data_IF_582163565510
#
_entry.id   IF_582163565510
#
_cell.length_a   1.000
_cell.length_b   1.000
_cell.length_c   1.000
_cell.angle_alpha   90.00
_cell.angle_beta   90.00
_cell.angle_gamma   90.00
#
_symmetry.space_group_name_H-M   'P 1'
#
loop_
_entity.id
_entity.type
_entity.pdbx_description
1 polymer ?
#
# COMPACT_ATOMS: atom_id res chain seq x y z
N UNK A 1 -17.15 56.45 -10.83
CA UNK A 1 -18.35 55.35 -10.86
C UNK A 1 -17.54 53.90 -11.98
N UNK A 2 -16.87 53.04 -11.49
CA UNK A 2 -16.99 52.04 -12.13
C UNK A 2 -17.03 50.79 -11.64
N UNK A 3 -17.93 50.15 -11.98
CA UNK A 3 -18.49 49.01 -11.39
C UNK A 3 -17.94 48.05 -12.80
N UNK A 4 -16.39 46.91 -12.43
CA UNK A 4 -16.36 46.04 -12.58
C UNK A 4 -14.99 45.78 -12.39
N UNK A 5 -15.24 44.80 -11.80
CA UNK A 5 -13.93 43.57 -11.20
C UNK A 5 -14.99 42.93 -9.88
N UNK A 6 -16.16 42.48 -9.73
CA UNK A 6 -16.68 41.47 -8.77
C UNK A 6 -17.30 40.62 -9.47
N UNK A 7 -17.48 40.14 -11.04
CA UNK A 7 -17.49 39.02 -11.44
C UNK A 7 -16.35 38.06 -11.96
N UNK A 8 -15.31 38.43 -12.40
CA UNK A 8 -14.25 37.50 -12.76
C UNK A 8 -14.20 36.06 -11.70
N UNK A 9 -14.15 36.52 -9.87
CA UNK A 9 -13.97 35.65 -9.31
C UNK A 9 -14.97 34.50 -9.08
N UNK A 10 -15.69 34.79 -9.70
CA UNK A 10 -16.99 33.74 -9.71
C UNK A 10 -16.74 33.06 -10.37
N UNK A 11 -16.43 32.99 -11.96
CA UNK A 11 -16.03 32.05 -13.15
C UNK A 11 -15.18 31.05 -13.14
N UNK A 12 -13.79 31.30 -12.56
CA UNK A 12 -12.83 30.44 -12.59
C UNK A 12 -13.05 29.93 -11.12
N UNK A 13 -13.44 30.12 -9.99
CA UNK A 13 -13.93 29.05 -9.01
C UNK A 13 -15.05 28.13 -9.23
N UNK A 14 -15.90 28.60 -10.48
CA UNK A 14 -16.65 27.81 -10.90
C UNK A 14 -16.72 26.69 -11.78
N UNK A 15 -15.34 26.73 -12.82
CA UNK A 15 -14.54 26.21 -13.35
C UNK A 15 -13.55 25.07 -12.63
N UNK A 16 -12.97 25.91 -11.86
CA UNK A 16 -12.47 24.70 -11.27
C UNK A 16 -13.20 23.98 -9.88
N UNK A 17 -14.49 24.09 -9.58
CA UNK A 17 -15.36 23.20 -9.30
C UNK A 17 -15.98 21.85 -9.73
N UNK A 18 -16.05 22.52 -11.23
CA UNK A 18 -16.23 21.55 -12.47
C UNK A 18 -15.98 20.56 -12.56
N UNK A 19 -14.47 20.97 -12.79
CA UNK A 19 -12.83 19.96 -12.80
C UNK A 19 -12.90 19.47 -11.58
N UNK A 20 -13.24 19.71 -10.41
CA UNK A 20 -13.64 18.74 -9.08
C UNK A 20 -14.38 17.79 -9.20
N UNK A 21 -15.81 18.19 -9.95
CA UNK A 21 -16.91 16.94 -9.82
C UNK A 21 -16.77 15.72 -10.80
N UNK A 22 -15.67 16.59 -11.88
CA UNK A 22 -15.32 15.36 -13.01
C UNK A 22 -14.40 14.56 -13.12
N UNK A 23 -13.18 15.26 -11.77
CA UNK A 23 -12.41 14.73 -11.27
C UNK A 23 -13.20 13.24 -10.32
N UNK A 24 -13.90 13.71 -9.53
CA UNK A 24 -14.38 12.68 -8.47
C UNK A 24 -15.86 11.71 -9.65
N UNK A 25 -16.11 12.30 -10.47
CA UNK A 25 -16.71 11.35 -10.90
C UNK A 25 -16.04 10.50 -12.23
N UNK A 26 -14.90 11.12 -12.65
CA UNK A 26 -13.79 10.14 -13.12
C UNK A 26 -13.45 8.80 -12.04
N UNK A 27 -12.72 9.75 -11.11
CA UNK A 27 -12.14 8.63 -10.07
C UNK A 27 -12.96 7.98 -9.79
N UNK A 28 -14.59 7.62 -9.57
CA UNK A 28 -15.98 7.00 -9.32
C UNK A 28 -16.07 5.71 -10.13
N UNK A 29 -15.75 6.68 -11.35
CA UNK A 29 -16.04 5.43 -12.64
C UNK A 29 -14.76 4.87 -12.75
N UNK A 30 -13.51 4.83 -12.72
CA UNK A 30 -12.37 4.79 -12.48
C UNK A 30 -12.28 3.15 -11.61
N UNK A 31 -12.97 3.58 -10.42
CA UNK A 31 -12.86 2.64 -9.13
C UNK A 31 -14.15 1.51 -9.33
N UNK A 32 -15.53 1.84 -9.71
CA UNK A 32 -16.28 0.84 -10.63
C UNK A 32 -15.84 0.09 -11.45
N UNK A 33 -14.87 0.59 -13.03
CA UNK A 33 -14.77 -0.24 -13.84
C UNK A 33 -13.78 -1.27 -13.41
N UNK A 34 -12.63 -0.41 -12.59
CA UNK A 34 -11.54 -0.98 -11.81
C UNK A 34 -11.78 -2.44 -11.06
N UNK A 35 -13.01 -2.40 -9.96
CA UNK A 35 -13.68 -3.15 -9.03
C UNK A 35 -14.46 -4.11 -10.20
N UNK A 36 -14.72 -3.84 -10.72
CA UNK A 36 -15.50 -5.03 -12.49
C UNK A 36 -15.10 -5.83 -13.24
N UNK A 37 -13.84 -5.20 -13.51
CA UNK A 37 -12.84 -6.26 -13.68
C UNK A 37 -11.86 -6.98 -13.71
N UNK A 38 -11.42 -6.09 -12.44
CA UNK A 38 -10.01 -6.89 -11.33
C UNK A 38 -10.64 -8.55 -10.27
N UNK A 39 -12.34 -8.22 -10.38
CA UNK A 39 -12.97 -9.15 -9.22
C UNK A 39 -12.63 -9.46 -7.89
N UNK A 40 -11.27 -8.12 -7.33
CA UNK A 40 -11.12 -8.07 -6.47
C UNK A 40 -11.20 -6.70 -5.73
N UNK A 41 -11.61 -6.41 -4.73
CA UNK A 41 -11.65 -5.01 -3.62
C UNK A 41 -10.83 -4.65 -2.99
N UNK A 42 -9.84 -3.82 -3.19
CA UNK A 42 -8.72 -3.23 -2.10
C UNK A 42 -9.73 -2.57 -1.20
N UNK A 43 -9.74 -3.06 0.01
CA UNK A 43 -10.14 -1.92 1.05
C UNK A 43 -9.65 -0.89 1.23
N UNK A 44 -8.10 -0.79 1.54
CA UNK A 44 -7.38 0.56 1.47
C UNK A 44 -8.33 1.46 0.40
N UNK A 45 -7.98 1.02 -0.64
CA UNK A 45 -8.73 2.19 -1.88
C UNK A 45 -10.16 2.52 -1.55
N UNK A 46 -10.96 1.92 -0.64
CA UNK A 46 -12.76 2.05 -0.50
C UNK A 46 -12.77 2.86 0.50
N UNK A 47 -11.32 3.00 1.60
CA UNK A 47 -11.16 3.81 2.62
C UNK A 47 -10.64 5.38 2.59
N UNK A 48 -9.74 4.97 1.96
CA UNK A 48 -9.18 6.24 1.15
C UNK A 48 -10.24 6.90 0.07
N UNK A 49 -11.11 6.24 -1.22
CA UNK A 49 -12.16 6.89 -1.46
C UNK A 49 -13.57 7.39 -0.54
N UNK A 50 -13.80 6.72 0.36
CA UNK A 50 -14.22 7.14 1.58
C UNK A 50 -14.25 8.30 2.15
N UNK A 51 -12.82 8.19 2.65
CA UNK A 51 -12.21 9.87 3.31
C UNK A 51 -12.32 10.82 2.49
N UNK A 52 -11.81 10.91 1.24
CA UNK A 52 -11.89 11.54 -0.06
C UNK A 52 -13.35 12.13 0.22
N UNK A 53 -14.41 11.18 -0.73
CA UNK A 53 -15.88 12.06 -0.77
C UNK A 53 -16.32 12.50 0.55
N UNK A 54 -16.08 11.91 2.16
CA UNK A 54 -16.52 12.53 3.40
C UNK A 54 -15.58 14.03 2.85
N UNK A 55 -14.86 14.49 3.16
CA UNK A 55 -14.06 15.25 2.74
C UNK A 55 -14.39 16.51 1.89
N UNK A 56 -14.80 15.85 0.59
CA UNK A 56 -15.90 16.76 -0.30
C UNK A 56 -17.00 17.03 0.06
N UNK A 57 -17.66 16.47 0.35
CA UNK A 57 -19.10 16.71 1.01
C UNK A 57 -18.94 17.44 2.12
N UNK A 58 -18.60 17.33 3.15
CA UNK A 58 -18.15 18.43 4.31
C UNK A 58 -17.90 20.07 3.87
N UNK A 59 -16.85 20.05 2.95
CA UNK A 59 -16.38 21.08 2.26
C UNK A 59 -17.61 21.82 0.99
N UNK A 60 -18.95 20.69 0.54
CA UNK A 60 -20.08 21.35 -0.04
C UNK A 60 -21.18 21.42 0.70
N UNK A 61 -21.09 21.16 1.81
CA UNK A 61 -22.28 21.45 2.98
C UNK A 61 -21.72 22.73 3.79
N UNK A 62 -20.31 23.13 3.93
CA UNK A 62 -20.22 24.36 4.70
C UNK A 62 -20.24 25.63 3.44
N UNK A 63 -20.07 25.21 2.32
CA UNK A 63 -20.30 26.09 1.37
C UNK A 63 -21.79 26.62 0.72
N UNK A 64 -22.67 25.79 0.81
CA UNK A 64 -23.86 26.03 0.54
C UNK A 64 -24.72 26.99 1.60
N UNK A 65 -23.60 27.25 2.82
CA UNK A 65 -24.03 28.31 4.29
C UNK A 65 -22.92 29.69 3.60
N UNK A 66 -22.44 29.87 2.76
CA UNK A 66 -21.50 31.16 2.85
C UNK A 66 -22.55 31.96 1.82
N UNK A 67 -22.55 33.63 2.76
CA UNK A 67 -23.16 34.44 1.97
C UNK A 67 -22.58 34.71 0.45
N UNK A 68 -23.37 35.26 -0.09
CA UNK A 68 -22.94 35.14 -1.71
C UNK A 68 -23.34 34.42 -2.53
N UNK A 69 -23.44 33.32 -2.52
CA UNK A 69 -24.21 32.09 -3.41
C UNK A 69 -25.83 31.99 -4.00
N UNK A 70 -25.77 31.94 -5.27
CA UNK A 70 -27.00 32.04 -5.98
C UNK A 70 -27.77 31.18 -5.17
N UNK A 71 -29.02 31.55 -5.26
CA UNK A 71 -30.31 29.96 -5.33
C UNK A 71 -29.99 28.52 -6.12
N UNK A 72 -30.03 29.45 -7.42
CA UNK A 72 -29.62 28.19 -7.98
C UNK A 72 -28.70 27.28 -7.83
N UNK A 73 -27.68 27.91 -7.80
CA UNK A 73 -26.23 27.60 -7.86
C UNK A 73 -25.95 26.47 -5.96
N UNK A 74 -27.16 27.06 -4.78
CA UNK A 74 -27.23 26.41 -3.53
C UNK A 74 -28.23 25.09 -4.11
N UNK A 75 -29.12 25.16 -4.97
CA UNK A 75 -29.92 23.97 -4.99
C UNK A 75 -29.21 22.75 -5.94
N UNK A 76 -28.35 23.14 -6.69
CA UNK A 76 -27.32 22.19 -7.43
C UNK A 76 -26.54 21.56 -6.30
N UNK A 77 -25.59 22.35 -5.64
CA UNK A 77 -25.03 21.86 -4.63
C UNK A 77 -26.02 21.06 -3.54
N UNK A 78 -26.62 21.08 -2.93
CA UNK A 78 -27.58 20.44 -2.66
C UNK A 78 -28.13 19.12 -2.79
N UNK A 79 -28.48 18.78 -4.61
CA UNK A 79 -28.54 17.75 -5.06
C UNK A 79 -27.39 17.40 -5.07
N UNK A 80 -26.09 17.91 -5.67
CA UNK A 80 -24.84 17.10 -5.16
C UNK A 80 -24.35 16.56 -3.91
N UNK A 81 -24.84 16.83 -2.75
CA UNK A 81 -24.45 16.70 -1.12
C UNK A 81 -25.55 15.57 -0.85
N UNK A 82 -26.68 15.35 -1.29
CA UNK A 82 -27.72 14.08 -1.43
C UNK A 82 -27.54 13.02 -1.96
N UNK A 83 -26.31 13.29 -3.65
CA UNK A 83 -25.92 12.71 -4.10
C UNK A 83 -25.09 11.64 -3.54
N UNK A 84 -24.13 12.51 -3.72
CA UNK A 84 -22.64 12.11 -2.77
C UNK A 84 -23.14 11.21 -1.14
N UNK A 85 -23.92 11.92 -0.32
CA UNK A 85 -24.07 11.11 0.82
C UNK A 85 -25.09 9.41 0.31
N UNK A 86 -25.37 9.89 -1.13
CA UNK A 86 -26.40 8.23 -1.11
C UNK A 86 -25.07 7.36 -1.22
N UNK A 87 -24.21 8.31 -2.11
CA UNK A 87 -22.61 7.07 -2.34
C UNK A 87 -22.22 6.79 -1.58
N UNK A 88 -21.86 7.98 -0.16
CA UNK A 88 -21.12 7.36 1.06
C UNK A 88 -21.94 6.16 1.74
N UNK A 89 -22.92 6.20 1.86
CA UNK A 89 -24.23 5.05 2.76
C UNK A 89 -24.01 3.85 1.84
N UNK A 90 -23.44 3.59 0.61
CA UNK A 90 -23.40 2.01 -0.04
C UNK A 90 -21.81 2.06 0.52
N UNK A 91 -20.97 3.05 0.48
CA UNK A 91 -19.69 2.26 0.17
C UNK A 91 -19.17 1.48 1.25
N UNK A 92 -19.57 1.54 2.75
CA UNK A 92 -19.56 0.99 3.74
C UNK A 92 -20.19 -0.50 3.44
N UNK A 93 -21.55 -0.85 2.72
CA UNK A 93 -21.93 -1.86 1.99
C UNK A 93 -20.64 -2.53 1.18
N UNK A 94 -20.15 -2.12 0.75
CA UNK A 94 -19.41 -2.56 -0.72
C UNK A 94 -18.01 -3.04 -0.18
N UNK A 95 -17.60 -2.17 0.91
CA UNK A 95 -16.30 -2.68 2.24
C UNK A 95 -17.00 -3.75 2.85
N UNK A 96 -18.17 -4.35 3.58
CA UNK A 96 -18.24 -5.32 3.84
C UNK A 96 -18.46 -6.28 3.06
N UNK A 97 -18.69 -6.36 2.02
CA UNK A 97 -19.19 -7.68 0.86
C UNK A 97 -17.95 -7.41 0.44
N UNK A 98 -16.65 -6.66 0.12
CA UNK A 98 -15.34 -6.92 -0.39
C UNK A 98 -14.30 -7.77 0.88
N UNK A 99 -14.91 -7.64 1.88
CA UNK A 99 -14.46 -8.22 2.82
C UNK A 99 -14.51 -9.69 3.38
N UNK A 100 -16.02 -9.84 3.13
CA UNK A 100 -16.90 -11.59 2.87
C UNK A 100 -16.57 -11.96 1.92
N UNK A 101 -16.25 -11.25 0.23
CA UNK A 101 -15.62 -12.35 -0.88
C UNK A 101 -13.98 -12.56 -0.22
N UNK A 102 -13.14 -11.89 0.18
CA UNK A 102 -12.05 -12.33 0.75
C UNK A 102 -12.11 -14.10 1.78
N UNK A 103 -13.39 -13.74 2.43
CA UNK A 103 -13.35 -15.14 3.35
C UNK A 103 -13.52 -16.39 3.08
N UNK A 104 -14.51 -15.77 1.49
CA UNK A 104 -15.51 -17.41 1.47
C UNK A 104 -14.08 -18.12 0.84
N UNK A 105 -13.09 -18.09 0.15
CA UNK A 105 -12.34 -18.76 -0.51
C UNK A 105 -10.87 -19.59 0.51
N UNK A 106 -10.70 -18.55 1.21
CA UNK A 106 -10.03 -19.49 2.22
C UNK A 106 -10.50 -19.93 3.76
N UNK A 107 -12.04 -20.00 3.87
CA UNK A 107 -13.22 -20.68 4.87
C UNK A 107 -13.37 -22.04 4.00
N UNK A 108 -13.87 -22.07 2.69
CA UNK A 108 -13.82 -23.62 1.70
C UNK A 108 -12.78 -24.31 2.37
N UNK A 109 -11.48 -24.10 1.61
CA UNK A 109 -10.28 -24.74 1.74
C UNK A 109 -10.16 -25.05 3.72
N UNK A 110 -10.55 -23.87 4.42
CA UNK A 110 -9.82 -24.63 5.59
C UNK A 110 -10.72 -25.49 6.41
N UNK A 111 -12.14 -25.38 6.22
CA UNK A 111 -13.29 -26.64 6.16
C UNK A 111 -13.15 -28.05 5.64
N UNK A 112 -12.76 -27.73 4.33
CA UNK A 112 -12.05 -29.12 3.95
C UNK A 112 -10.96 -29.96 4.28
N UNK A 113 -9.99 -28.88 4.77
CA UNK A 113 -8.66 -29.69 5.62
C UNK A 113 -8.76 -30.13 7.22
N UNK A 114 -10.04 -29.16 7.91
CA UNK A 114 -10.26 -29.69 9.15
C UNK A 114 -11.48 -30.95 8.84
N UNK A 115 -11.81 -31.41 8.28
CA UNK A 115 -12.59 -32.11 8.02
C UNK A 115 -12.09 -33.82 7.92
N UNK A 116 -10.87 -33.64 7.96
CA UNK A 116 -9.69 -35.00 7.52
C UNK A 116 -8.51 -35.72 8.73
N UNK A 117 -9.35 -36.61 9.20
CA UNK A 117 -8.28 -37.48 10.18
C UNK A 117 -9.73 -37.58 11.09
N UNK A 118 -10.32 -38.22 11.93
CA UNK A 118 -10.00 -39.93 11.68
C UNK A 118 -11.28 -40.76 12.43
N UNK A 119 -11.63 -41.65 11.19
CA UNK A 119 -11.67 -43.08 12.15
C UNK A 119 -11.83 -44.15 10.58
N UNK A 120 -10.83 -44.56 10.46
CA UNK A 120 -10.67 -46.20 10.09
C UNK A 120 -11.00 -47.30 11.73
N UNK A 121 -12.01 -48.02 11.03
CA UNK A 121 -12.78 -49.27 11.32
C UNK A 121 -13.28 -50.33 10.53
N UNK A 122 -12.65 -50.94 10.51
CA UNK A 122 -12.88 -52.47 9.75
C UNK A 122 -14.66 -53.17 10.05
N UNK A 123 -15.31 -53.47 9.02
CA UNK A 123 -15.95 -54.98 8.81
C UNK A 123 -16.02 -54.98 7.83
N UNK A 124 -15.98 -56.35 7.47
CA UNK A 124 -16.38 -57.50 6.46
C UNK A 124 -17.49 -57.36 5.51
N UNK A 125 -17.60 -58.38 4.42
CA UNK A 125 -18.46 -58.81 3.62
C UNK A 125 -18.94 -58.41 2.51
N UNK A 126 -18.83 -58.52 1.05
CA UNK A 126 -18.27 -60.17 0.59
C UNK A 126 -18.43 -60.03 -1.22
N UNK A 127 -17.65 -60.55 -2.01
CA UNK A 127 -17.87 -61.15 -3.43
C UNK A 127 -17.71 -59.95 -4.16
N UNK A 128 -17.41 -60.36 -5.82
CA UNK A 128 -17.00 -61.40 -6.41
C UNK A 128 -14.97 -60.72 -7.00
N UNK A 129 -14.47 -62.03 -7.34
CA UNK A 129 -13.48 -61.82 -8.31
C UNK A 129 -14.49 -62.28 -9.43
N UNK A 130 -13.82 -61.25 -11.05
CA UNK A 130 -13.31 -62.45 -11.76
C UNK A 130 -12.94 -61.52 -12.82
N UNK A 131 -11.96 -62.50 -13.37
CA UNK A 131 -10.34 -61.58 -14.03
C UNK A 131 -10.70 -61.46 -15.73
N UNK A 132 -10.00 -61.07 -16.16
CA UNK A 132 -9.37 -61.09 -17.73
C UNK A 132 -7.88 -60.10 -18.07
N UNK A 133 -7.46 -60.95 -18.90
CA UNK A 133 -6.53 -60.51 -19.42
C UNK A 133 -5.20 -58.90 -19.91
N UNK A 134 -4.33 -59.21 -19.54
CA UNK A 134 -3.27 -58.55 -20.11
C UNK A 134 -3.73 -57.63 -22.28
N UNK A 135 -3.28 -56.90 -21.82
CA UNK A 135 -2.80 -56.46 -22.90
C UNK A 135 -1.53 -54.92 -22.72
N UNK A 136 -0.20 -54.60 -23.84
CA UNK A 136 0.67 -53.86 -23.70
C UNK A 136 0.36 -52.46 -24.35
N UNK A 137 0.35 -51.23 -23.41
CA UNK A 137 0.96 -50.18 -23.99
C UNK A 137 2.02 -48.93 -23.45
N UNK A 138 3.13 -49.47 -23.28
CA UNK A 138 4.28 -48.05 -22.82
C UNK A 138 3.46 -46.89 -23.60
N UNK A 139 3.32 -45.90 -22.75
CA UNK A 139 3.66 -44.62 -22.79
C UNK A 139 4.90 -43.89 -22.40
N UNK A 140 6.10 -44.28 -23.06
CA UNK A 140 7.07 -42.87 -23.15
C UNK A 140 6.77 -41.46 -22.05
N UNK A 141 8.04 -41.07 -21.10
CA UNK A 141 8.90 -40.24 -21.12
C UNK A 141 7.37 -39.50 -19.80
N UNK A 142 7.36 -39.81 -18.94
CA UNK A 142 6.51 -38.59 -17.95
C UNK A 142 7.46 -37.30 -17.77
N UNK A 143 6.44 -36.29 -18.89
CA UNK A 143 7.10 -34.83 -18.72
C UNK A 143 6.86 -34.71 -17.02
N UNK A 144 8.06 -34.55 -16.64
CA UNK A 144 8.42 -33.67 -15.25
C UNK A 144 7.41 -32.87 -15.33
N UNK A 145 6.51 -32.52 -14.51
CA UNK A 145 5.58 -31.23 -14.65
C UNK A 145 6.60 -30.07 -14.31
N UNK A 146 6.65 -29.74 -15.59
CA UNK A 146 7.48 -28.08 -15.49
C UNK A 146 7.45 -27.33 -14.19
N UNK A 147 8.47 -27.28 -13.04
CA UNK A 147 8.66 -26.88 -11.72
C UNK A 147 8.10 -25.46 -12.29
N UNK A 148 7.17 -24.75 -12.13
CA UNK A 148 6.81 -23.25 -11.93
C UNK A 148 7.37 -22.50 -10.98
N UNK A 149 8.40 -22.48 -11.35
CA UNK A 149 9.58 -21.33 -9.98
C UNK A 149 8.39 -20.20 -9.91
N UNK A 150 8.75 -20.85 -8.28
CA UNK A 150 8.18 -20.04 -8.22
C UNK A 150 8.53 -18.49 -7.81
N UNK A 151 8.58 -17.53 -8.12
CA UNK A 151 8.87 -16.34 -8.31
C UNK A 151 10.21 -15.94 -7.11
N UNK A 152 9.21 -16.10 -6.18
CA UNK A 152 9.78 -15.56 -4.94
C UNK A 152 8.94 -16.70 -3.66
N UNK A 153 9.76 -16.69 -2.68
CA UNK A 153 8.92 -17.96 -1.32
C UNK A 153 9.17 -16.75 -0.09
N UNK A 154 8.18 -16.76 0.87
CA UNK A 154 8.45 -16.09 1.87
C UNK A 154 9.24 -16.95 2.91
N UNK A 155 10.50 -16.85 3.60
CA UNK A 155 10.87 -17.54 4.91
C UNK A 155 11.07 -16.86 6.03
N UNK A 156 10.94 -17.62 7.40
CA UNK A 156 10.53 -17.42 8.70
C UNK A 156 11.69 -16.47 9.38
N UNK A 157 12.87 -16.94 8.66
CA UNK A 157 14.08 -16.34 9.20
C UNK A 157 14.28 -15.05 8.12
N UNK A 158 14.56 -13.56 8.30
CA UNK A 158 15.52 -12.85 7.37
C UNK A 158 16.66 -13.08 7.49
N UNK A 159 17.24 -12.60 6.04
CA UNK A 159 18.65 -13.01 5.80
C UNK A 159 19.09 -11.72 5.42
N UNK A 160 19.97 -11.32 6.67
CA UNK A 160 20.65 -9.98 6.53
C UNK A 160 22.10 -10.41 5.19
N UNK A 161 22.11 -10.58 5.01
CA UNK A 161 23.48 -11.35 3.32
C UNK A 161 24.45 -9.76 3.18
N UNK A 162 23.82 -8.39 3.28
CA UNK A 162 24.07 -7.29 3.41
C UNK A 162 24.66 -6.30 4.76
N UNK A 163 24.04 -7.27 5.67
CA UNK A 163 24.64 -6.34 7.13
C UNK A 163 23.68 -5.09 7.26
N UNK A 164 22.94 -5.02 6.25
CA UNK A 164 21.60 -3.64 6.46
C UNK A 164 20.94 -3.87 7.53
N UNK A 165 20.36 -4.70 8.00
CA UNK A 165 19.87 -4.92 9.17
C UNK A 165 20.30 -4.56 10.61
N UNK A 166 21.87 -5.50 10.68
CA UNK A 166 22.21 -5.23 11.84
C UNK A 166 23.11 -4.03 11.93
N UNK A 167 22.90 -3.57 10.77
CA UNK A 167 24.13 -1.75 11.22
C UNK A 167 22.65 -1.00 11.13
N UNK A 168 21.34 -1.09 10.92
CA UNK A 168 20.29 -0.11 11.29
C UNK A 168 19.69 -0.54 12.52
N UNK A 169 19.54 -1.40 13.70
CA UNK A 169 19.62 -1.78 14.62
C UNK A 169 20.45 -1.37 15.76
N UNK A 170 21.94 -1.55 14.91
CA UNK A 170 22.86 -0.84 15.87
C UNK A 170 22.64 0.68 15.96
N UNK A 171 22.65 1.44 14.99
CA UNK A 171 21.96 3.04 14.98
C UNK A 171 20.87 3.42 15.43
N UNK A 172 19.90 2.61 15.42
CA UNK A 172 18.71 2.55 16.67
C UNK A 172 18.76 2.67 18.27
N UNK A 173 19.97 1.52 18.79
CA UNK A 173 20.37 1.35 19.56
C UNK A 173 20.99 2.37 20.10
N UNK A 174 22.09 2.84 19.35
CA UNK A 174 22.93 3.67 19.78
C UNK A 174 22.49 5.54 20.29
N UNK A 175 21.05 5.92 19.34
CA UNK A 175 20.27 6.86 19.00
C UNK A 175 19.07 6.34 20.34
N UNK A 176 18.72 5.52 20.75
CA UNK A 176 17.22 5.04 21.59
C UNK A 176 17.16 6.26 22.96
N UNK A 177 18.69 6.16 23.64
CA UNK A 177 18.72 6.63 24.83
C UNK A 177 18.58 8.92 25.10
N UNK A 178 18.17 8.55 23.93
CA UNK A 178 17.96 10.27 23.28
C UNK A 178 17.21 10.93 22.38
N UNK A 179 16.44 9.46 21.50
CA UNK A 179 15.75 10.23 20.05
C UNK A 179 14.50 9.39 20.76
N UNK A 180 13.15 9.57 20.57
CA UNK A 180 12.32 8.24 20.26
C UNK A 180 12.38 7.82 19.44
N UNK A 181 12.24 6.25 19.40
CA UNK A 181 12.81 5.34 18.42
C UNK A 181 11.48 4.69 17.28
N UNK A 182 10.13 4.77 17.66
CA UNK A 182 8.94 4.38 17.09
C UNK A 182 9.04 4.22 15.78
N UNK A 183 9.33 5.37 15.09
CA UNK A 183 9.53 5.88 13.22
C UNK A 183 10.74 5.06 13.32
N UNK A 184 11.51 4.81 13.76
CA UNK A 184 12.81 4.90 13.18
C UNK A 184 12.62 2.47 12.98
N UNK A 185 12.10 2.46 14.52
CA UNK A 185 11.86 0.99 14.37
C UNK A 185 10.84 0.52 13.33
N UNK A 186 9.66 1.14 12.78
CA UNK A 186 8.99 1.32 11.37
C UNK A 186 9.58 0.94 10.38
N UNK A 187 10.63 1.69 9.83
CA UNK A 187 11.41 1.56 9.09
C UNK A 187 12.24 0.02 9.49
N UNK A 188 12.89 -0.20 10.01
CA UNK A 188 13.63 -1.07 10.67
C UNK A 188 12.64 -2.64 10.26
N UNK A 189 11.22 -2.80 10.87
CA UNK A 189 10.80 -3.49 10.59
C UNK A 189 10.29 -3.80 9.06
N UNK A 190 10.29 -2.72 8.41
CA UNK A 190 10.18 -2.88 6.72
C UNK A 190 11.12 -3.44 6.20
N UNK A 191 12.35 -3.04 6.69
CA UNK A 191 13.39 -3.53 6.28
C UNK A 191 13.78 -5.11 7.01
N UNK A 192 13.49 -5.21 7.96
CA UNK A 192 13.42 -7.28 8.14
C UNK A 192 12.63 -7.83 6.94
N UNK A 193 11.58 -7.06 6.83
CA UNK A 193 10.15 -7.89 6.01
C UNK A 193 10.76 -8.23 4.95
N UNK A 194 11.21 -6.99 3.98
CA UNK A 194 11.76 -7.11 2.71
C UNK A 194 12.82 -8.72 2.92
N UNK A 195 14.13 -8.36 3.88
CA UNK A 195 14.98 -9.94 3.54
C UNK A 195 14.45 -11.04 4.25
N UNK A 196 13.33 -11.80 4.45
CA UNK A 196 12.03 -12.46 4.78
C UNK A 196 12.05 -13.32 3.09
N UNK A 197 11.95 -12.31 2.17
CA UNK A 197 11.77 -13.07 0.78
C UNK A 197 12.92 -13.64 0.46
N UNK A 198 12.80 -14.75 -0.82
CA UNK A 198 13.66 -15.40 -1.68
C UNK A 198 13.45 -15.53 -2.72
N UNK A 199 14.33 -15.52 -3.66
CA UNK A 199 14.47 -15.65 -5.15
C UNK A 199 15.44 -16.43 -5.88
N UNK A 200 15.89 -17.37 -7.06
CA UNK A 200 16.77 -17.71 -7.63
C UNK A 200 17.65 -16.91 -8.41
N UNK A 201 16.57 -15.35 -8.56
CA UNK A 201 16.64 -14.54 -9.32
C UNK A 201 17.80 -14.03 -9.72
N UNK A 202 18.25 -14.22 -10.61
CA UNK A 202 19.58 -13.12 -10.91
C UNK A 202 19.41 -11.38 -10.58
N UNK A 203 18.15 -10.98 -10.43
CA UNK A 203 18.10 -9.67 -9.77
C UNK A 203 17.51 -9.46 -8.68
N UNK A 204 17.30 -10.31 -7.78
CA UNK A 204 17.28 -11.19 -6.59
C UNK A 204 17.98 -9.65 -5.64
N UNK A 205 19.21 -9.84 -5.88
CA UNK A 205 20.31 -8.83 -5.03
C UNK A 205 19.37 -7.91 -4.69
N UNK A 206 19.45 -7.14 -6.40
CA UNK A 206 18.84 -5.53 -6.80
C UNK A 206 17.65 -5.17 -5.92
N UNK A 207 16.27 -6.12 -6.10
CA UNK A 207 15.62 -6.19 -5.29
C UNK A 207 15.36 -6.29 -4.29
N UNK A 208 16.13 -6.75 -3.27
CA UNK A 208 16.50 -6.44 -1.92
C UNK A 208 17.30 -5.36 -1.78
N UNK A 209 18.54 -5.17 -2.35
CA UNK A 209 19.64 -4.25 -1.59
C UNK A 209 19.17 -2.94 -2.17
N UNK A 210 18.43 -2.23 -3.18
CA UNK A 210 17.83 -1.11 -3.43
C UNK A 210 16.91 -0.47 -2.26
N UNK A 211 16.09 -1.18 -2.40
CA UNK A 211 14.83 -0.46 -1.29
C UNK A 211 15.53 -0.30 0.17
N UNK A 212 15.86 -1.82 0.34
CA UNK A 212 16.75 -1.46 1.61
C UNK A 212 17.94 -0.42 1.87
N UNK A 213 18.76 -0.30 0.73
CA UNK A 213 19.87 0.99 0.84
C UNK A 213 18.51 2.15 1.13
N UNK A 214 17.26 2.64 0.47
CA UNK A 214 16.60 3.26 1.01
C UNK A 214 15.75 3.82 1.98
N UNK A 215 15.47 2.90 2.58
CA UNK A 215 14.89 2.47 3.95
C UNK A 215 16.41 2.41 5.16
N UNK A 216 17.25 2.23 5.03
CA UNK A 216 18.40 2.42 5.62
C UNK A 216 19.02 3.90 5.59
N UNK A 217 18.86 4.56 4.42
CA UNK A 217 19.08 5.78 4.27
C UNK A 217 18.24 7.07 4.85
N UNK A 218 16.50 6.40 4.76
CA UNK A 218 15.36 7.81 5.68
C UNK A 218 15.57 6.97 7.32
N UNK A 219 15.78 5.66 7.54
CA UNK A 219 15.85 5.91 9.16
C UNK A 219 16.83 6.45 9.75
N UNK A 220 18.21 6.59 9.39
CA UNK A 220 19.47 6.90 9.58
C UNK A 220 19.31 8.75 9.03
N UNK A 221 18.36 9.21 8.70
CA UNK A 221 18.36 10.71 8.03
C UNK A 221 17.07 11.19 9.33
N UNK A 222 16.34 10.02 9.60
CA UNK A 222 15.53 10.49 10.98
C UNK A 222 16.10 10.86 12.46
N UNK A 223 17.45 9.85 12.20
CA UNK A 223 17.98 9.81 13.53
C UNK A 223 19.72 10.48 13.89
N UNK A 224 19.64 11.46 12.75
CA UNK A 224 21.28 11.63 12.90
C UNK A 224 21.12 13.11 12.42
N UNK A 225 20.02 13.58 11.28
CA UNK A 225 20.00 14.96 10.41
C UNK A 225 18.47 15.66 10.88
N UNK A 226 18.84 16.87 11.16
CA UNK A 226 17.72 18.25 11.12
C UNK A 226 16.53 18.14 9.80
N UNK A 227 15.73 18.01 10.10
CA UNK A 227 14.52 18.12 11.23
C UNK A 227 14.61 16.91 12.25
N UNK A 228 14.82 15.68 11.85
CA UNK A 228 14.45 14.37 12.00
C UNK A 228 15.08 14.41 13.63
N UNK A 229 16.20 14.47 13.60
CA UNK A 229 16.51 14.24 14.64
C UNK A 229 16.12 14.89 15.82
N UNK A 230 16.06 16.48 15.55
CA UNK A 230 15.51 17.07 17.14
C UNK A 230 14.31 16.73 16.94
N UNK A 231 13.20 16.69 16.31
CA UNK A 231 11.67 16.41 16.29
C UNK A 231 11.78 14.90 17.38
N UNK A 232 12.34 13.77 16.95
CA UNK A 232 12.25 13.28 17.67
C UNK A 232 12.81 13.12 18.88
N UNK A 233 13.84 13.71 19.11
CA UNK A 233 14.91 14.45 20.75
C UNK A 233 13.34 15.30 21.85
N UNK A 234 13.02 15.75 20.98
CA UNK A 234 11.79 17.00 21.60
C UNK A 234 10.80 16.17 21.84
N UNK A 235 10.18 15.03 21.28
CA UNK A 235 8.93 14.09 21.33
C UNK A 235 9.17 13.09 22.54
N UNK A 236 11.04 12.73 22.93
CA UNK A 236 11.03 11.59 23.62
C UNK A 236 11.01 12.47 25.45
N UNK A 237 11.37 13.78 25.41
CA UNK A 237 10.77 14.62 26.34
C UNK A 237 9.61 14.66 26.77
N UNK A 238 8.32 14.44 26.18
CA UNK A 238 6.60 14.86 26.28
C UNK A 238 5.82 13.47 26.16
N UNK A 239 6.68 12.09 25.68
CA UNK A 239 6.12 11.09 25.19
C UNK A 239 7.10 9.86 25.56
N UNK A 240 6.31 9.12 26.15
CA UNK A 240 7.21 7.61 27.11
C UNK A 240 7.26 7.25 25.72
N UNK A 241 8.82 6.20 25.94
CA UNK A 241 9.65 5.50 24.34
C UNK A 241 8.83 4.01 24.43
N UNK A 242 8.53 3.95 22.60
CA UNK A 242 7.92 3.00 21.98
C UNK A 242 8.45 2.48 21.35
N UNK A 243 9.13 1.19 21.54
CA UNK A 243 10.02 0.29 20.75
C UNK A 243 9.84 -0.57 20.30
N UNK A 244 8.55 -1.13 19.82
CA UNK A 244 7.99 -2.07 19.72
C UNK A 244 6.41 -1.97 18.58
N UNK A 245 6.50 -2.32 17.50
CA UNK A 245 5.08 -2.45 16.69
C UNK A 245 4.00 -3.02 17.63
N UNK A 246 2.89 -3.07 16.73
CA UNK A 246 1.71 -4.01 17.29
C UNK A 246 1.16 -4.80 15.78
N UNK A 247 0.72 -5.16 16.36
CA UNK A 247 -0.06 -6.53 15.13
C UNK A 247 0.03 -6.10 13.75
N UNK A 248 -1.22 -5.05 14.09
CA UNK A 248 -1.88 -3.80 12.98
C UNK A 248 -0.90 -3.04 12.29
N UNK A 249 0.29 -2.91 12.91
CA UNK A 249 1.30 -2.01 12.27
C UNK A 249 2.02 -3.08 11.25
N UNK A 250 2.57 -4.10 11.74
CA UNK A 250 3.42 -5.17 11.68
C UNK A 250 2.29 -5.24 10.28
N UNK A 251 0.97 -5.93 9.92
CA UNK A 251 0.70 -6.34 9.04
C UNK A 251 0.66 -5.82 7.88
N UNK A 252 0.30 -4.18 8.32
CA UNK A 252 0.12 -3.14 7.22
C UNK A 252 1.83 -2.53 6.21
N UNK A 253 2.74 -3.27 7.48
CA UNK A 253 4.30 -3.42 6.47
C UNK A 253 4.20 -4.43 5.85
N UNK A 254 3.67 -5.69 6.30
CA UNK A 254 3.77 -7.25 5.39
C UNK A 254 2.93 -6.63 4.33
N UNK A 255 1.48 -6.31 4.13
CA UNK A 255 0.99 -5.96 2.89
C UNK A 255 1.35 -5.11 2.22
N UNK A 256 2.27 -4.21 2.66
CA UNK A 256 2.80 -3.54 1.51
C UNK A 256 4.20 -3.80 0.61
N UNK A 257 5.10 -4.57 1.46
CA UNK A 257 6.25 -5.30 0.87
C UNK A 257 5.60 -6.48 0.10
N UNK A 258 4.45 -7.13 0.31
CA UNK A 258 3.77 -8.64 -0.20
C UNK A 258 3.29 -7.57 -1.63
N UNK A 259 2.73 -6.17 -1.93
CA UNK A 259 2.58 -5.84 -2.63
C UNK A 259 4.03 -5.28 -3.77
N UNK A 260 4.71 -4.67 -3.20
CA UNK A 260 6.30 -4.91 -3.58
C UNK A 260 6.63 -6.18 -4.46
N UNK A 261 6.42 -7.50 -3.56
CA UNK A 261 7.30 -8.39 -4.88
C UNK A 261 6.24 -9.03 -5.61
N UNK A 262 4.68 -8.81 -5.66
CA UNK A 262 4.22 -8.74 -6.35
C UNK A 262 4.15 -7.97 -7.53
N UNK A 263 4.48 -6.80 -7.39
CA UNK A 263 4.89 -5.80 -8.42
C UNK A 263 6.54 -6.00 -9.16
N UNK A 264 7.38 -6.99 -8.55
CA UNK A 264 8.69 -7.08 -9.02
C UNK A 264 8.19 -8.38 -9.59
N UNK A 265 7.32 -9.60 -9.99
CA UNK A 265 7.58 -10.83 -9.85
C UNK A 265 7.91 -10.68 -11.27
N UNK A 266 7.24 -9.99 -12.51
CA UNK A 266 7.90 -10.32 -13.93
C UNK A 266 9.11 -9.82 -13.79
N UNK A 267 10.16 -9.50 -13.26
CA UNK A 267 11.42 -8.79 -12.85
C UNK A 267 12.29 -10.79 -12.73
N UNK A 268 11.71 -10.95 -11.37
CA UNK A 268 12.64 -12.18 -10.63
C UNK A 268 12.10 -13.25 -12.08
N UNK A 269 10.47 -13.40 -12.78
CA UNK A 269 10.66 -14.54 -13.55
C UNK A 269 11.19 -14.55 -14.64
N UNK A 270 12.14 -13.06 -15.12
CA UNK A 270 12.77 -13.04 -16.43
C UNK A 270 11.71 -12.73 -17.15
N UNK A 271 10.47 -12.73 -17.03
CA UNK A 271 9.17 -12.35 -18.09
C UNK A 271 9.13 -10.81 -18.63
N UNK A 272 8.26 -10.61 -19.93
CA UNK A 272 8.43 -9.71 -20.67
C UNK A 272 7.56 -8.63 -19.61
N UNK A 273 8.18 -7.21 -20.07
CA UNK A 273 8.45 -6.05 -18.87
C UNK A 273 7.56 -4.79 -19.36
N UNK A 274 6.88 -4.75 -18.69
CA UNK A 274 5.93 -3.19 -19.36
C UNK A 274 6.53 -2.11 -18.49
N UNK A 275 8.12 -1.90 -18.91
CA UNK A 275 8.20 -0.84 -18.03
C UNK A 275 7.58 0.81 -17.79
N UNK A 276 7.41 0.98 -19.15
CA UNK A 276 6.09 1.98 -18.87
C UNK A 276 5.15 2.06 -18.13
N UNK A 277 4.04 1.23 -18.31
CA UNK A 277 2.91 1.27 -17.14
C UNK A 277 3.36 1.00 -15.98
N UNK A 278 4.45 0.16 -15.70
CA UNK A 278 5.07 0.61 -14.46
C UNK A 278 5.19 1.69 -13.79
N UNK A 279 6.78 2.47 -14.73
CA UNK A 279 6.91 4.06 -14.46
C UNK A 279 5.40 4.74 -14.35
N UNK A 280 4.61 4.72 -15.01
CA UNK A 280 3.10 5.86 -15.37
C UNK A 280 2.26 5.29 -13.74
N UNK A 281 2.33 4.12 -13.25
CA UNK A 281 1.64 3.78 -11.94
C UNK A 281 2.27 4.12 -10.71
N UNK A 282 3.61 3.87 -11.20
CA UNK A 282 4.71 4.71 -9.84
C UNK A 282 4.17 6.25 -9.34
N UNK A 283 4.29 7.25 -10.99
CA UNK A 283 3.62 8.54 -11.03
C UNK A 283 2.65 8.52 -10.67
N UNK A 284 1.61 7.83 -10.80
CA UNK A 284 0.68 7.70 -10.32
C UNK A 284 0.31 7.63 -8.86
N UNK A 285 1.05 6.57 -8.05
CA UNK A 285 1.35 6.64 -6.55
C UNK A 285 2.14 7.68 -6.04
N UNK A 286 3.34 8.52 -6.78
CA UNK A 286 3.64 9.28 -6.47
C UNK A 286 2.76 10.67 -6.67
N UNK A 287 2.07 10.93 -6.79
CA UNK A 287 1.08 11.74 -7.41
C UNK A 287 -0.14 11.63 -6.29
N UNK A 288 -0.42 10.73 -6.20
CA UNK A 288 -1.18 10.15 -4.67
C UNK A 288 -0.95 10.55 -3.30
N UNK A 289 0.32 10.54 -2.91
CA UNK A 289 1.18 10.49 -2.11
C UNK A 289 0.26 11.07 -0.78
N UNK A 290 0.39 10.01 0.32
CA UNK A 290 0.12 10.46 1.75
C UNK A 290 0.52 11.93 2.21
N UNK A 291 0.28 13.28 1.90
CA UNK A 291 0.87 13.94 2.87
C UNK A 291 0.08 14.48 3.77
N UNK A 292 -0.69 13.78 4.86
CA UNK A 292 -1.88 13.54 5.97
C UNK A 292 -2.63 15.05 6.01
N UNK A 293 -3.14 15.43 7.21
CA UNK A 293 -3.81 16.49 7.53
C UNK A 293 -2.81 17.66 7.93
N UNK A 294 -3.66 18.66 8.54
CA UNK A 294 -2.67 20.26 8.66
C UNK A 294 -2.21 19.94 9.95
N UNK A 295 -3.02 19.42 10.64
CA UNK A 295 -2.27 19.06 11.95
C UNK A 295 -0.84 17.93 12.16
N UNK A 296 -0.49 17.43 11.06
CA UNK A 296 0.89 16.78 11.57
C UNK A 296 2.10 17.48 10.94
N UNK A 297 3.38 16.93 11.35
CA UNK A 297 4.85 17.50 11.19
C UNK A 297 5.04 17.36 10.03
N UNK A 298 5.07 18.27 8.84
CA UNK A 298 4.87 18.07 7.28
C UNK A 298 6.51 17.68 7.25
N UNK A 299 7.68 17.86 7.70
CA UNK A 299 8.73 18.20 7.41
C UNK A 299 9.21 16.78 6.87
N UNK A 300 8.81 15.92 8.10
CA UNK A 300 9.51 13.98 7.91
C UNK A 300 8.78 13.73 6.46
N UNK A 301 7.43 13.89 6.36
CA UNK A 301 6.55 13.70 5.54
C UNK A 301 7.30 14.04 3.81
N UNK A 302 8.07 14.77 3.82
CA UNK A 302 8.80 16.14 3.03
C UNK A 302 10.21 15.02 2.47
N UNK A 303 10.44 14.60 3.62
CA UNK A 303 11.89 14.14 3.23
C UNK A 303 11.50 12.86 2.26
N UNK A 304 10.15 12.25 2.97
CA UNK A 304 10.16 10.38 2.34
C UNK A 304 9.58 11.17 1.00
N UNK A 305 8.78 11.87 0.83
CA UNK A 305 8.44 12.36 -0.72
C UNK A 305 9.70 12.33 -1.66
N UNK A 306 10.67 13.02 -0.84
CA UNK A 306 11.85 13.77 -1.77
C UNK A 306 12.51 12.16 -2.20
N UNK A 307 12.81 10.96 -1.05
CA UNK A 307 13.67 9.51 -1.65
C UNK A 307 12.15 8.70 -2.42
N UNK A 308 11.09 9.32 -2.53
CA UNK A 308 10.04 8.71 -3.44
C UNK A 308 10.70 9.54 -4.65
N UNK A 309 10.55 10.70 -4.73
CA UNK A 309 11.16 11.46 -6.11
C UNK A 309 12.44 11.05 -6.97
N UNK A 310 13.43 10.67 -6.03
CA UNK A 310 14.62 10.48 -6.04
C UNK A 310 14.32 9.16 -6.67
N UNK A 311 13.50 7.96 -6.22
CA UNK A 311 13.93 6.77 -6.71
C UNK A 311 12.87 6.80 -7.83
N UNK A 312 11.49 7.34 -8.26
CA UNK A 312 10.79 7.82 -9.80
C UNK A 312 11.81 8.26 -10.86
N UNK A 313 13.03 9.26 -10.58
CA UNK A 313 13.79 9.93 -11.10
C UNK A 313 14.39 8.49 -11.90
N UNK A 314 15.30 7.78 -10.75
CA UNK A 314 15.80 6.84 -11.22
C UNK A 314 15.44 5.43 -11.77
N UNK A 315 14.16 5.81 -12.10
CA UNK A 315 13.16 4.85 -12.82
C UNK A 315 12.64 5.17 -14.29
N UNK A 316 13.04 6.33 -14.11
CA UNK A 316 12.99 7.11 -15.93
C UNK A 316 14.23 7.25 -16.48
N UNK A 317 15.26 7.60 -15.48
CA UNK A 317 16.53 7.57 -16.11
C UNK A 317 17.56 6.40 -16.19
N UNK A 318 17.30 5.59 -15.40
CA UNK A 318 17.86 4.16 -15.40
C UNK A 318 18.06 3.47 -16.98
N UNK A 319 19.19 2.89 -17.44
CA UNK A 319 19.49 1.71 -18.53
C UNK A 319 18.73 0.49 -18.90
N UNK A 320 18.70 0.09 -17.77
CA UNK A 320 18.03 -1.42 -17.24
C UNK A 320 16.87 -1.43 -17.36
N UNK A 321 15.91 -2.07 -17.92
CA UNK A 321 14.52 -2.38 -17.63
C UNK A 321 14.14 -2.47 -16.66
N UNK A 322 14.88 -3.54 -16.15
CA UNK A 322 14.56 -4.82 -14.82
C UNK A 322 14.62 -3.69 -13.44
N UNK A 323 16.08 -2.71 -13.60
CA UNK A 323 15.92 -1.82 -12.57
C UNK A 323 15.28 -0.64 -12.94
N UNK A 324 14.73 -0.22 -13.83
CA UNK A 324 13.44 0.34 -13.91
C UNK A 324 12.51 0.29 -13.47
N UNK A 325 11.82 -0.91 -13.50
CA UNK A 325 10.78 -1.68 -13.28
C UNK A 325 11.05 -1.85 -11.24
N UNK A 326 12.40 -2.13 -10.57
CA UNK A 326 12.29 -2.28 -9.45
C UNK A 326 12.49 -0.87 -8.92
N UNK A 327 12.84 0.39 -9.25
CA UNK A 327 12.89 1.56 -9.00
C UNK A 327 11.48 2.20 -8.78
N UNK A 328 10.49 1.66 -9.93
CA UNK A 328 9.39 2.29 -9.97
C UNK A 328 8.42 1.17 -8.79
N UNK A 329 8.30 0.28 -8.70
CA UNK A 329 8.10 -0.31 -7.80
C UNK A 329 8.26 0.13 -5.90
N UNK A 330 9.56 0.49 -6.29
CA UNK A 330 10.16 1.05 -4.82
C UNK A 330 9.49 2.51 -4.37
N UNK A 331 9.45 3.44 -5.66
CA UNK A 331 8.37 4.41 -5.21
C UNK A 331 6.69 3.91 -4.60
N UNK A 332 6.78 3.21 -5.36
CA UNK A 332 4.91 2.69 -4.81
C UNK A 332 5.13 1.99 -3.27
N UNK A 333 6.26 1.12 -2.93
CA UNK A 333 6.48 0.50 -1.83
C UNK A 333 6.84 2.05 -0.76
N UNK A 334 7.28 2.99 -0.88
CA UNK A 334 7.81 3.65 -0.08
C UNK A 334 6.26 4.67 0.25
N UNK A 335 5.66 5.23 -0.74
CA UNK A 335 4.37 5.66 -0.67
C UNK A 335 3.56 4.95 0.38
N UNK A 336 3.55 3.26 -0.13
CA UNK A 336 2.51 2.76 0.68
C UNK A 336 3.03 2.68 2.00
N UNK A 337 3.80 2.35 2.28
CA UNK A 337 4.72 2.39 3.95
C UNK A 337 4.16 3.54 4.77
N UNK A 338 4.65 5.15 3.98
CA UNK A 338 4.06 6.30 4.35
C UNK A 338 2.74 6.52 4.26
N UNK A 339 1.65 6.17 3.64
CA UNK A 339 0.24 5.74 4.03
C UNK A 339 0.06 4.63 5.39
N UNK A 340 0.76 3.55 4.99
CA UNK A 340 1.04 2.63 6.49
C UNK A 340 0.74 3.54 7.77
N UNK A 341 1.95 4.34 7.98
CA UNK A 341 2.19 5.33 8.75
C UNK A 341 1.47 6.39 9.56
N UNK A 342 0.51 7.20 8.00
CA UNK A 342 -0.40 7.91 8.56
C UNK A 342 -2.20 6.83 9.06
N UNK A 343 -1.95 5.85 8.47
CA UNK A 343 -3.19 5.61 8.35
C UNK A 343 -3.35 4.83 10.46
N UNK A 344 -2.01 4.37 10.78
CA UNK A 344 -2.29 3.85 12.03
C UNK A 344 -2.40 5.32 13.21
N UNK A 345 -2.87 4.92 14.39
CA UNK A 345 -3.13 5.79 15.15
C UNK A 345 -1.90 5.96 16.20
N UNK A 346 -1.03 5.59 16.07
CA UNK A 346 0.10 5.60 17.32
C UNK A 346 1.31 6.59 16.34
N UNK A 347 1.72 6.09 14.95
CA UNK A 347 2.36 6.89 13.92
C UNK A 347 1.86 8.53 14.26
N UNK A 348 0.61 7.80 13.37
CA UNK A 348 0.06 9.82 13.24
C UNK A 348 -0.02 10.90 14.52
N UNK A 349 -0.36 10.30 15.72
CA UNK A 349 -0.32 10.43 17.13
C UNK A 349 1.37 11.08 17.06
N UNK A 350 2.11 10.25 17.04
CA UNK A 350 3.67 11.13 17.13
C UNK A 350 3.85 12.19 15.82
N UNK A 351 3.44 11.98 14.67
CA UNK A 351 3.57 13.04 14.01
C UNK A 351 2.94 14.16 14.19
N UNK A 352 1.79 14.26 14.61
CA UNK A 352 0.74 15.28 14.92
C UNK A 352 1.14 16.04 16.69
N UNK A 353 2.34 15.30 17.70
CA UNK A 353 2.88 15.52 18.77
C UNK A 353 4.25 16.02 18.16
N UNK A 354 4.80 16.26 17.52
CA UNK A 354 5.99 16.33 17.05
C UNK A 354 5.71 17.84 16.14
N UNK A 355 4.78 18.32 16.10
CA UNK A 355 4.53 19.31 15.78
C UNK A 355 4.31 20.63 16.57
N UNK A 356 5.48 21.50 16.61
CA UNK A 356 5.47 23.10 17.61
C UNK A 356 4.50 23.65 17.71
#
# INVERSE_FOLDING_TARGET
>A
MSDGDSSSFQYDDLIDRLLLIVTLNSTLIHFLLSSQVEGYIDPDRVDSLTQGLVRTRKWMEEATTMKGVPPSTQNILSLIVKRLAQVESLLPKLSDKAKLAEKTPAQEILSLLDGAQVKTKVSSEGASLEASSETELVPLVGAEPAKTLEAYRKVDVEDDQFGLIGQTQRLIQQYSPRCHILLPTFWLEALREIHKYRSESPYFGDVIELPARIIVKVTKSLLTEAPGARLLQDLMKNRQQESYLNSSEMERIERAVAKYFQGVEAVLKEDTLNVKDKILEAQTAFDGFGWGGPELEKRLIKRINQECEESLQNAESATDEARQVIYAEITKLMSKLQHAILAESRPREILSQMKP
#
